data_IF_925973550827
#
_entry.id   IF_925973550827
#
_cell.length_a   1.000
_cell.length_b   1.000
_cell.length_c   1.000
_cell.angle_alpha   90.00
_cell.angle_beta   90.00
_cell.angle_gamma   90.00
#
_symmetry.space_group_name_H-M   'P 1'
#
loop_
_entity.id
_entity.type
_entity.pdbx_description
1 polymer ?
#
# COMPACT_ATOMS: atom_id res chain seq x y z
N UNK A 1 2.64 -18.59 31.43
CA UNK A 1 3.75 -18.29 30.92
C UNK A 1 4.96 -18.97 31.23
N UNK A 2 5.44 -19.68 30.72
CA UNK A 2 6.98 -20.80 30.91
C UNK A 2 7.84 -19.69 31.14
N UNK A 3 8.56 -20.32 32.75
CA UNK A 3 9.75 -19.60 33.32
C UNK A 3 10.80 -19.46 32.35
N UNK A 4 10.89 -20.48 30.92
CA UNK A 4 12.19 -20.55 30.00
C UNK A 4 11.81 -19.86 29.00
N UNK A 5 10.49 -19.97 28.32
CA UNK A 5 9.81 -18.46 27.55
C UNK A 5 10.77 -17.21 28.06
N UNK A 6 9.75 -16.25 29.09
CA UNK A 6 10.42 -15.49 29.93
C UNK A 6 12.12 -14.94 29.80
N UNK A 7 12.76 -16.13 30.22
CA UNK A 7 14.31 -16.27 30.34
C UNK A 7 14.45 -15.79 29.02
N UNK A 8 14.16 -16.25 27.69
CA UNK A 8 14.79 -16.47 26.46
C UNK A 8 14.44 -15.19 25.83
N UNK A 9 13.04 -14.65 26.20
CA UNK A 9 12.70 -13.33 25.61
C UNK A 9 13.06 -12.41 25.95
N UNK A 10 13.90 -11.79 26.94
CA UNK A 10 14.53 -10.97 28.35
C UNK A 10 16.13 -11.24 27.50
N UNK A 11 16.14 -12.18 27.29
CA UNK A 11 17.82 -12.85 27.10
C UNK A 11 18.12 -11.58 25.54
N UNK A 12 17.28 -12.42 24.38
CA UNK A 12 17.38 -11.99 23.28
C UNK A 12 16.84 -10.32 23.00
N UNK A 13 15.98 -9.62 24.20
CA UNK A 13 15.72 -8.03 24.16
C UNK A 13 16.87 -7.60 24.34
N UNK A 14 17.38 -7.95 25.81
CA UNK A 14 18.86 -7.36 26.53
C UNK A 14 20.15 -7.58 24.95
N UNK A 15 19.85 -7.98 24.37
CA UNK A 15 20.79 -8.19 23.34
C UNK A 15 20.11 -7.41 21.84
N UNK A 16 19.19 -7.00 22.15
CA UNK A 16 18.80 -5.66 20.89
C UNK A 16 18.00 -6.54 19.71
N UNK A 17 18.20 -8.03 19.88
CA UNK A 17 17.45 -9.01 18.69
C UNK A 17 15.90 -9.27 18.80
N UNK A 18 15.30 -8.85 20.01
CA UNK A 18 14.11 -7.66 20.14
C UNK A 18 13.72 -6.42 20.14
N UNK A 19 12.75 -6.47 19.54
CA UNK A 19 12.19 -4.71 19.83
C UNK A 19 10.48 -4.10 19.40
N UNK A 20 10.34 -3.15 19.55
CA UNK A 20 8.77 -3.17 19.26
C UNK A 20 9.18 -1.58 18.58
N UNK A 21 8.22 -1.87 17.03
CA UNK A 21 7.70 -0.71 16.34
C UNK A 21 6.81 -0.81 15.54
N UNK A 22 6.63 -0.20 14.91
CA UNK A 22 5.35 0.23 13.80
C UNK A 22 5.86 -0.40 12.44
N UNK A 23 5.20 -1.65 12.13
CA UNK A 23 5.43 -2.09 10.22
C UNK A 23 4.44 -3.03 10.39
N UNK A 24 4.55 -3.17 8.37
CA UNK A 24 2.91 -4.04 8.16
C UNK A 24 3.26 -5.31 8.72
N UNK A 25 1.57 -6.10 8.71
CA UNK A 25 1.64 -7.30 9.48
C UNK A 25 0.57 -8.25 9.06
N UNK A 26 0.79 -9.22 8.67
CA UNK A 26 -0.31 -9.98 7.80
C UNK A 26 -1.36 -10.26 9.31
N UNK A 27 -2.70 -9.77 9.13
CA UNK A 27 -3.83 -9.67 10.19
C UNK A 27 -4.80 -10.68 9.43
N UNK A 28 -5.32 -11.34 10.54
CA UNK A 28 -6.63 -12.14 10.25
C UNK A 28 -7.61 -11.75 11.08
N UNK A 29 -8.48 -11.34 9.78
CA UNK A 29 -9.96 -11.25 10.97
C UNK A 29 -10.56 -12.07 11.61
N UNK A 30 -10.68 -13.41 11.47
CA UNK A 30 -10.65 -14.69 12.19
C UNK A 30 -10.15 -14.86 13.25
N UNK A 31 -8.92 -14.81 13.38
CA UNK A 31 -8.50 -14.90 14.47
C UNK A 31 -7.97 -13.75 15.59
N UNK A 32 -8.15 -12.62 14.19
CA UNK A 32 -8.26 -11.26 15.49
C UNK A 32 -7.05 -10.64 15.47
N UNK A 33 -6.08 -11.23 14.88
CA UNK A 33 -4.29 -11.48 15.59
C UNK A 33 -3.73 -11.30 14.21
N UNK A 34 -2.24 -10.65 14.79
CA UNK A 34 -1.33 -10.90 13.38
C UNK A 34 -0.69 -12.46 13.26
N UNK A 35 -0.34 -12.63 12.48
CA UNK A 35 -0.25 -13.97 11.75
C UNK A 35 1.25 -13.61 11.14
N UNK A 36 2.29 -14.68 11.38
CA UNK A 36 3.52 -14.54 10.88
C UNK A 36 3.45 -15.23 9.23
N UNK A 37 4.44 -15.01 8.03
CA UNK A 37 4.41 -14.93 7.15
C UNK A 37 4.61 -16.67 7.03
N UNK A 38 5.18 -17.47 7.87
CA UNK A 38 5.09 -18.48 7.22
C UNK A 38 3.70 -19.50 7.70
N UNK A 39 2.76 -18.45 8.34
CA UNK A 39 1.57 -19.08 8.85
C UNK A 39 0.78 -18.66 7.48
N UNK A 40 0.71 -17.84 6.59
CA UNK A 40 0.07 -17.43 5.33
C UNK A 40 0.02 -18.33 4.28
N UNK A 41 -1.48 -18.62 3.51
CA UNK A 41 -0.99 -20.01 2.65
C UNK A 41 -1.53 -19.13 1.28
N UNK A 42 -0.72 -19.31 0.37
CA UNK A 42 -1.45 -18.64 -0.96
C UNK A 42 -2.17 -19.79 -2.10
N UNK A 43 -3.35 -18.76 -2.82
CA UNK A 43 -4.13 -19.44 -3.23
C UNK A 43 -4.43 -18.55 -4.31
N UNK A 44 -4.73 -19.11 -5.77
CA UNK A 44 -5.30 -18.59 -6.85
C UNK A 44 -6.71 -18.22 -6.64
N UNK A 45 -6.93 -17.20 -7.24
CA UNK A 45 -8.70 -17.03 -6.87
C UNK A 45 -8.98 -15.81 -8.35
N UNK A 46 -9.80 -16.50 -9.21
CA UNK A 46 -10.65 -15.68 -10.02
C UNK A 46 -10.62 -14.15 -9.88
N UNK A 47 -10.26 -13.09 -9.55
CA UNK A 47 -10.09 -12.27 -9.24
C UNK A 47 -11.48 -10.87 -10.81
N UNK A 48 -11.83 -9.83 -10.17
CA UNK A 48 -12.53 -8.80 -11.26
C UNK A 48 -11.42 -7.59 -11.41
N UNK A 49 -10.95 -7.20 -12.46
CA UNK A 49 -9.90 -6.05 -12.38
C UNK A 49 -11.39 -4.75 -12.61
N UNK A 50 -11.15 -3.25 -11.78
CA UNK A 50 -11.81 -2.45 -11.73
C UNK A 50 -11.16 -1.21 -12.30
N UNK A 51 -11.81 -0.51 -13.22
CA UNK A 51 -10.98 1.24 -13.66
C UNK A 51 -11.61 1.89 -12.88
N UNK A 52 -10.88 3.12 -12.14
CA UNK A 52 -11.01 4.01 -11.65
C UNK A 52 -10.25 5.34 -12.26
N UNK A 53 -10.55 6.65 -12.30
CA UNK A 53 -10.33 7.52 -12.78
C UNK A 53 -10.27 8.09 -11.91
N UNK A 54 -8.81 8.70 -11.52
CA UNK A 54 -8.34 10.04 -10.53
C UNK A 54 -8.57 11.28 -11.58
N UNK A 55 -9.41 12.19 -10.96
CA UNK A 55 -9.24 13.65 -11.66
C UNK A 55 -7.98 14.31 -11.20
N UNK A 56 -7.33 14.65 -11.99
CA UNK A 56 -6.53 15.98 -11.97
C UNK A 56 -6.76 17.03 -10.75
N UNK A 57 -6.39 16.80 -9.87
CA UNK A 57 -7.14 18.53 -9.09
C UNK A 57 -6.92 19.78 -9.11
N UNK A 58 -6.09 20.11 -10.17
CA UNK A 58 -6.23 21.41 -10.97
C UNK A 58 -5.86 21.22 -12.57
N UNK A 59 -7.15 21.54 -13.14
CA UNK A 59 -7.34 21.75 -14.37
C UNK A 59 -8.06 20.60 -14.97
N UNK A 60 -8.57 20.01 -16.31
CA UNK A 60 -8.86 18.85 -16.89
C UNK A 60 -8.05 17.87 -16.91
N UNK A 61 -8.83 16.35 -16.94
CA UNK A 61 -7.93 15.49 -16.99
C UNK A 61 -8.20 14.10 -16.35
N UNK A 62 -7.45 13.24 -16.27
CA UNK A 62 -7.41 12.28 -15.37
C UNK A 62 -6.34 11.24 -15.39
N UNK A 63 -5.79 10.40 -14.38
CA UNK A 63 -5.01 9.09 -14.11
C UNK A 63 -6.03 8.05 -14.38
N UNK A 64 -6.50 6.97 -15.42
CA UNK A 64 -7.26 5.68 -14.97
C UNK A 64 -6.17 4.87 -14.41
N UNK A 65 -6.68 4.26 -13.04
CA UNK A 65 -6.12 3.24 -12.64
C UNK A 65 -6.84 1.84 -13.06
N UNK A 66 -6.05 1.15 -12.59
CA UNK A 66 -6.91 -0.64 -12.21
C UNK A 66 -6.27 -1.25 -10.87
N UNK A 67 -7.49 -2.02 -10.48
CA UNK A 67 -7.03 -2.38 -9.47
C UNK A 67 -8.14 -3.72 -9.31
N UNK A 68 -7.52 -4.60 -8.16
CA UNK A 68 -8.56 -6.37 -7.76
C UNK A 68 -9.21 -5.45 -6.55
N UNK A 69 -8.78 -4.95 -5.52
CA UNK A 69 -9.45 -4.23 -4.63
C UNK A 69 -10.23 -2.61 -4.84
N UNK A 70 -11.40 -2.44 -5.04
CA UNK A 70 -12.26 -1.30 -5.42
C UNK A 70 -12.33 -0.67 -3.38
N UNK A 71 -12.48 -1.46 -2.49
CA UNK A 71 -12.46 -1.40 -1.36
C UNK A 71 -11.29 0.15 -0.60
N UNK A 72 -9.60 -0.45 -0.84
CA UNK A 72 -8.63 0.00 -0.29
C UNK A 72 -8.23 1.59 -1.11
N UNK A 73 -8.67 1.85 -2.15
CA UNK A 73 -9.23 3.54 -2.61
C UNK A 73 -8.86 4.57 -1.81
N UNK A 74 -9.69 4.62 -1.18
CA UNK A 74 -9.93 5.40 0.53
C UNK A 74 -8.91 5.02 0.99
N UNK A 75 -7.80 4.42 1.21
CA UNK A 75 -6.35 4.39 1.39
C UNK A 75 -5.30 4.97 1.41
N UNK A 76 -5.81 5.15 -0.56
CA UNK A 76 -4.35 5.97 -1.28
C UNK A 76 -3.75 7.28 -0.58
N UNK A 77 -2.42 7.01 -1.17
CA UNK A 77 -1.82 7.93 -0.50
C UNK A 77 -1.02 8.44 -0.87
N UNK A 78 -0.56 8.42 -2.53
CA UNK A 78 0.31 8.77 -3.64
C UNK A 78 -0.77 7.66 -5.55
N UNK A 79 -0.81 8.31 -6.31
CA UNK A 79 -0.38 7.60 -7.23
C UNK A 79 0.88 7.03 -7.81
N UNK A 80 0.96 6.37 -8.28
CA UNK A 80 2.72 5.85 -8.53
C UNK A 80 2.59 5.53 -10.48
N UNK A 81 3.68 5.80 -11.08
CA UNK A 81 3.66 6.12 -12.31
C UNK A 81 4.94 5.49 -12.82
N UNK A 82 5.34 4.87 -13.86
CA UNK A 82 6.98 4.58 -14.12
C UNK A 82 7.45 5.74 -14.65
N UNK A 83 8.81 6.37 -14.59
CA UNK A 83 9.23 7.67 -15.04
C UNK A 83 9.61 8.01 -16.47
N UNK A 84 9.57 6.56 -17.01
CA UNK A 84 9.64 6.82 -18.50
C UNK A 84 8.49 6.30 -19.13
N UNK A 85 7.41 6.16 -18.80
CA UNK A 85 6.03 5.98 -19.46
C UNK A 85 5.62 8.01 -19.52
N UNK A 86 5.79 8.07 -20.62
CA UNK A 86 5.33 9.40 -21.46
C UNK A 86 4.02 9.95 -21.07
N UNK A 87 3.14 8.53 -21.54
CA UNK A 87 1.55 8.75 -20.75
C UNK A 87 1.18 9.58 -19.21
N UNK A 88 2.22 9.77 -18.96
CA UNK A 88 2.04 9.95 -17.60
C UNK A 88 2.97 11.26 -16.91
N UNK A 89 4.31 11.13 -17.97
CA UNK A 89 5.65 12.13 -17.46
C UNK A 89 4.98 13.25 -16.62
N UNK A 90 4.40 13.86 -17.52
CA UNK A 90 3.58 15.20 -17.71
C UNK A 90 3.22 15.71 -16.50
N UNK A 91 2.43 14.30 -15.46
CA UNK A 91 1.77 14.40 -13.82
C UNK A 91 2.82 14.08 -12.95
N UNK A 92 3.55 13.98 -13.22
CA UNK A 92 4.67 13.34 -11.72
C UNK A 92 4.72 14.88 -11.08
N UNK A 93 4.47 15.06 -9.96
CA UNK A 93 4.44 16.62 -9.65
C UNK A 93 3.36 17.05 -8.77
N UNK A 94 2.29 16.82 -10.07
CA UNK A 94 1.18 16.97 -9.61
C UNK A 94 0.26 16.36 -8.66
N UNK A 95 -1.16 16.98 -8.63
CA UNK A 95 -2.07 16.35 -7.32
C UNK A 95 -3.08 15.69 -8.62
N UNK A 96 -3.75 14.56 -7.88
CA UNK A 96 -4.83 13.87 -7.98
C UNK A 96 -5.61 13.68 -7.47
N UNK A 97 -7.18 13.81 -7.32
CA UNK A 97 -8.15 13.59 -6.12
C UNK A 97 -9.09 12.35 -6.31
N UNK A 98 -8.55 11.36 -4.93
CA UNK A 98 -8.98 10.41 -5.08
C UNK A 98 -10.32 9.91 -5.09
N UNK A 99 -10.98 9.14 -5.87
CA UNK A 99 -12.52 8.97 -6.01
C UNK A 99 -13.11 8.61 -5.17
N UNK A 100 -14.32 9.30 -5.27
CA UNK A 100 -15.36 9.39 -4.24
C UNK A 100 -15.15 10.41 -2.62
N UNK A 101 -13.86 10.81 -2.92
CA UNK A 101 -13.22 11.49 -1.73
C UNK A 101 -12.87 13.01 -1.98
N UNK A 102 -12.70 13.70 -1.38
CA UNK A 102 -12.51 15.13 -0.98
C UNK A 102 -10.94 15.32 -0.88
N UNK A 103 -10.67 14.38 -1.28
CA UNK A 103 -8.61 14.48 -0.44
C UNK A 103 -7.68 14.15 -1.67
N UNK A 104 -6.89 15.06 -2.42
CA UNK A 104 -5.83 15.19 -2.94
C UNK A 104 -4.93 14.22 -2.73
N UNK A 105 -4.06 13.68 -3.57
CA UNK A 105 -2.83 12.77 -3.23
C UNK A 105 -1.71 13.26 -4.67
N UNK A 106 -0.65 13.28 -4.29
CA UNK A 106 0.34 13.47 -5.03
C UNK A 106 0.65 12.35 -6.26
N UNK A 107 1.16 12.81 -7.48
CA UNK A 107 1.41 11.75 -8.63
C UNK A 107 2.96 11.50 -8.70
N UNK A 108 3.94 10.68 -8.02
CA UNK A 108 5.13 10.28 -8.04
C UNK A 108 5.65 9.42 -9.15
N UNK A 109 6.76 9.11 -9.52
CA UNK A 109 7.42 8.25 -9.81
C UNK A 109 8.38 6.97 -9.39
N UNK A 110 7.96 5.83 -9.86
CA UNK A 110 9.17 4.71 -9.48
C UNK A 110 9.17 3.83 -10.43
N UNK A 111 10.39 3.44 -10.88
CA UNK A 111 10.75 2.06 -11.89
C UNK A 111 10.00 0.86 -11.05
N UNK A 112 9.46 0.91 -10.18
CA UNK A 112 8.73 -0.52 -9.43
C UNK A 112 7.05 -0.68 -10.44
N UNK A 113 6.71 0.03 -10.95
CA UNK A 113 5.38 0.53 -11.32
C UNK A 113 5.68 0.37 -12.85
N UNK A 114 5.07 -1.27 -13.21
CA UNK A 114 5.14 -2.01 -14.70
C UNK A 114 4.01 -1.01 -15.30
N UNK A 115 4.66 -0.56 -17.00
CA UNK A 115 3.86 0.00 -17.75
C UNK A 115 2.99 -0.81 -18.62
N UNK A 116 3.06 -1.97 -18.80
CA UNK A 116 2.83 -2.86 -19.47
C UNK A 116 1.80 -3.81 -18.46
N UNK A 117 1.34 -3.54 -17.18
CA UNK A 117 0.33 -3.79 -16.66
C UNK A 117 -0.75 -2.86 -16.34
N UNK A 118 -1.80 -3.18 -16.74
CA UNK A 118 -3.13 -2.71 -16.58
C UNK A 118 -2.92 -0.97 -16.94
N UNK A 119 -3.10 -0.13 -16.76
CA UNK A 119 -2.94 0.86 -17.48
C UNK A 119 -1.56 2.06 -17.05
N UNK A 120 -0.77 1.34 -16.66
CA UNK A 120 1.14 1.94 -16.18
C UNK A 120 0.81 2.68 -15.02
N UNK A 121 -0.63 2.83 -14.83
CA UNK A 121 -0.51 3.64 -13.09
C UNK A 121 -0.82 3.06 -11.85
N UNK A 122 -0.04 3.14 -10.83
CA UNK A 122 -0.81 2.28 -9.28
C UNK A 122 -0.73 3.13 -8.66
N UNK A 123 -2.58 3.12 -7.89
CA UNK A 123 -2.14 3.32 -6.63
C UNK A 123 -1.59 3.10 -5.64
N UNK A 124 -1.14 3.98 -4.70
CA UNK A 124 -0.58 3.21 -3.76
C UNK A 124 -1.34 3.62 -1.97
N UNK A 125 -1.34 2.34 -1.85
CA UNK A 125 -2.57 1.74 -0.58
C UNK A 125 -1.69 1.43 0.67
N UNK A 126 -0.81 2.18 1.48
CA UNK A 126 0.34 1.87 2.33
C UNK A 126 -0.29 0.92 3.49
N UNK A 127 -1.63 0.72 3.64
CA UNK A 127 -2.12 0.37 5.07
C UNK A 127 -2.65 -1.06 4.51
N UNK A 128 -2.71 -1.62 3.40
CA UNK A 128 -3.11 -2.93 2.86
C UNK A 128 -2.38 -3.23 2.03
N UNK A 129 -1.06 -3.08 1.69
CA UNK A 129 -0.16 -3.66 0.83
C UNK A 129 1.48 -3.61 1.27
N UNK A 130 1.93 -4.56 1.34
CA UNK A 130 3.59 -4.72 1.46
C UNK A 130 4.57 -3.77 1.16
N UNK A 131 4.10 -3.64 -0.72
CA UNK A 131 4.65 -2.94 -1.51
C UNK A 131 4.66 -1.85 -1.45
N UNK A 132 3.66 -1.55 -1.55
CA UNK A 132 3.19 -0.26 -1.09
C UNK A 132 3.71 0.67 -0.03
N UNK A 133 3.60 -0.12 1.10
CA UNK A 133 4.05 0.36 2.16
C UNK A 133 5.70 0.51 2.40
N UNK A 134 6.59 -0.05 1.23
CA UNK A 134 8.01 0.17 1.23
C UNK A 134 7.87 1.28 0.26
N UNK A 135 7.32 1.58 -1.00
CA UNK A 135 7.04 2.55 -1.39
C UNK A 135 6.77 4.15 -0.59
N UNK A 136 6.00 3.80 0.47
CA UNK A 136 5.65 4.85 1.41
C UNK A 136 6.88 4.78 2.11
N UNK A 137 7.53 4.72 2.30
CA UNK A 137 8.87 4.78 3.27
C UNK A 137 10.16 5.04 2.30
N UNK A 138 10.00 4.65 1.17
CA UNK A 138 10.51 5.21 -0.17
C UNK A 138 10.71 6.93 -0.45
N UNK A 139 9.12 7.21 -0.43
CA UNK A 139 8.82 8.08 -1.00
C UNK A 139 8.10 9.10 0.17
N UNK A 140 8.52 8.68 1.21
CA UNK A 140 8.43 9.35 2.62
C UNK A 140 7.03 9.82 2.40
N UNK A 141 5.59 8.75 2.05
CA UNK A 141 3.94 9.16 1.90
C UNK A 141 2.99 8.97 3.42
N UNK A 142 2.37 9.35 3.50
CA UNK A 142 1.85 9.30 4.41
C UNK A 142 1.27 8.10 4.89
N UNK A 143 1.12 7.37 6.11
CA UNK A 143 0.58 6.51 6.70
C UNK A 143 -1.00 6.15 6.09
N UNK A 144 -1.82 5.57 5.59
CA UNK A 144 -2.86 6.12 5.81
C UNK A 144 -3.92 4.54 5.51
N UNK A 145 -4.69 4.00 6.40
CA UNK A 145 -5.69 2.77 6.12
C UNK A 145 -7.24 3.56 5.96
N UNK A 146 -7.89 2.68 5.47
CA UNK A 146 -9.41 2.71 4.80
C UNK A 146 -10.35 1.58 5.79
N UNK A 147 -9.47 0.59 6.31
CA UNK A 147 -9.83 0.29 7.29
C UNK A 147 -9.86 -0.17 8.71
N UNK A 148 -10.57 -0.61 9.08
CA UNK A 148 -10.41 -0.34 11.09
C UNK A 148 -9.78 -1.92 11.08
N UNK A 149 -9.29 -2.31 11.97
CA UNK A 149 -8.52 -4.10 13.00
C UNK A 149 -10.13 -4.86 13.07
N UNK A 150 -11.26 -4.22 13.57
CA UNK A 150 -12.48 -4.83 14.58
C UNK A 150 -12.88 -5.30 13.48
#
# INVERSE_FOLDING_TARGET
MSAAVAEAFKRLHDQGLIYRGDYMVNWSLTLRMAVSDLEVEFFEENGKLNYFWYPLSHGSGFIPVVTTPPEIILGDTALCVHPADERYSQYVGKTVRVPVSRRDIPVIADEYVDREFGTGALQISPGHDHNDYELKKKHNLPRQCSRNAR
#
